data_IF_028052423847
#
_entry.id   IF_028052423847
#
_cell.length_a   1.000
_cell.length_b   1.000
_cell.length_c   1.000
_cell.angle_alpha   90.00
_cell.angle_beta   90.00
_cell.angle_gamma   90.00
#
_symmetry.space_group_name_H-M   'P 1'
#
loop_
_entity.id
_entity.type
_entity.pdbx_description
1 polymer ?
#
# COMPACT_ATOMS: atom_id res chain seq x y z
N UNK A 1 8.83 13.63 8.98
CA UNK A 1 7.37 13.15 9.96
C UNK A 1 7.04 12.28 9.11
N UNK A 2 7.10 11.12 9.87
CA UNK A 2 6.33 9.90 9.39
C UNK A 2 4.48 10.25 8.72
N UNK A 3 4.56 9.35 7.60
CA UNK A 3 3.26 9.43 6.62
C UNK A 3 2.61 7.92 6.65
N UNK A 4 1.57 7.91 6.89
CA UNK A 4 0.65 7.10 6.94
C UNK A 4 0.03 7.52 5.60
N UNK A 5 0.02 6.36 4.71
CA UNK A 5 -0.71 6.23 3.28
C UNK A 5 -2.04 5.12 3.60
N UNK A 6 -2.93 5.56 3.02
CA UNK A 6 -4.10 4.50 2.90
C UNK A 6 -4.18 3.64 1.79
N UNK A 7 -3.78 2.86 1.22
CA UNK A 7 -3.64 1.75 -0.01
C UNK A 7 -5.22 1.36 -0.11
N UNK A 8 -5.82 1.46 -1.17
CA UNK A 8 -7.56 0.80 -0.96
C UNK A 8 -7.87 0.06 -2.67
N UNK A 9 -8.43 -0.58 -2.77
CA UNK A 9 -8.57 -1.80 -4.32
C UNK A 9 -7.42 -2.40 -4.66
N UNK A 10 -6.21 -2.92 -3.38
CA UNK A 10 -5.53 -4.06 -3.24
C UNK A 10 -6.52 -5.35 -3.57
N UNK A 11 -5.50 -6.03 -5.02
CA UNK A 11 -5.92 -7.63 -5.34
C UNK A 11 -5.87 -8.65 -3.49
N UNK A 12 -6.85 -9.48 -3.69
CA UNK A 12 -6.48 -10.29 -2.64
C UNK A 12 -5.15 -10.88 -2.55
N UNK A 13 -4.32 -10.92 -3.61
CA UNK A 13 -2.94 -12.13 -2.99
C UNK A 13 -1.67 -11.03 -2.85
N UNK A 14 -2.30 -9.21 -2.93
CA UNK A 14 -0.89 -8.30 -2.44
C UNK A 14 -0.84 -8.90 -1.11
N UNK A 15 0.53 -8.64 -0.62
CA UNK A 15 1.36 -8.88 0.85
C UNK A 15 1.95 -7.95 1.32
N UNK A 16 1.44 -7.61 2.94
CA UNK A 16 2.68 -6.59 3.39
C UNK A 16 4.13 -6.24 2.54
N UNK A 17 4.74 -7.76 2.35
CA UNK A 17 6.25 -7.69 1.52
C UNK A 17 5.77 -6.65 0.89
N UNK A 18 4.95 -7.27 -0.06
CA UNK A 18 4.66 -6.60 -1.77
C UNK A 18 4.31 -4.86 -1.86
N UNK A 19 3.99 -4.80 -0.69
CA UNK A 19 3.86 -3.16 -0.27
C UNK A 19 5.19 -2.57 0.39
N UNK A 20 5.83 -3.29 1.29
CA UNK A 20 7.26 -2.84 1.60
C UNK A 20 8.18 -2.51 0.23
N UNK A 21 8.03 -3.52 -0.33
CA UNK A 21 8.91 -3.58 -1.54
C UNK A 21 8.62 -2.74 -2.65
N UNK A 22 7.54 -2.28 -2.76
CA UNK A 22 7.26 -1.44 -3.80
C UNK A 22 6.92 0.11 -3.56
N UNK A 23 6.45 0.22 -2.00
CA UNK A 23 7.06 1.43 -1.58
C UNK A 23 8.44 1.80 -1.06
N UNK A 24 9.22 0.56 -1.11
CA UNK A 24 10.35 0.59 -0.71
C UNK A 24 11.24 1.17 -1.93
N UNK A 25 10.88 1.14 -3.31
CA UNK A 25 11.46 1.60 -4.34
C UNK A 25 11.41 3.35 -3.97
N UNK A 26 10.13 3.89 -3.59
CA UNK A 26 10.05 5.50 -3.47
C UNK A 26 10.79 5.91 -2.38
N UNK A 27 11.07 5.08 -1.26
CA UNK A 27 11.44 5.66 0.30
C UNK A 27 11.61 4.48 0.85
N UNK A 28 11.95 4.78 2.49
CA UNK A 28 11.68 3.74 3.56
C UNK A 28 10.70 3.59 4.40
N UNK A 29 10.06 2.53 4.25
CA UNK A 29 9.01 2.37 4.91
C UNK A 29 8.81 1.94 6.15
N UNK A 30 8.52 2.45 7.01
CA UNK A 30 8.19 2.62 8.52
C UNK A 30 7.59 1.00 9.28
N UNK A 31 6.26 0.91 8.39
CA UNK A 31 5.40 -0.12 8.49
C UNK A 31 4.39 -0.46 7.57
N UNK A 32 4.14 -1.51 7.76
CA UNK A 32 2.85 -2.28 6.18
C UNK A 32 1.75 -3.02 6.99
N UNK A 33 0.96 -2.97 6.76
CA UNK A 33 -0.22 -3.34 7.29
C UNK A 33 -1.67 -3.79 6.22
N UNK A 34 -1.84 -5.29 6.26
CA UNK A 34 -2.77 -5.37 5.02
C UNK A 34 -4.26 -5.83 6.08
N UNK A 35 -5.07 -5.32 5.77
CA UNK A 35 -6.24 -5.30 6.58
C UNK A 35 -7.29 -6.29 5.83
N UNK A 36 -6.99 -7.62 6.59
CA UNK A 36 -7.78 -8.68 6.08
C UNK A 36 -9.31 -9.11 7.03
N UNK A 37 -10.37 -9.74 6.23
CA UNK A 37 -11.46 -10.03 7.00
C UNK A 37 -11.08 -11.40 7.34
N UNK A 38 -11.29 -11.22 9.00
CA UNK A 38 -10.91 -12.94 9.61
C UNK A 38 -11.88 -13.63 9.72
N UNK A 39 -12.84 -13.53 8.98
CA UNK A 39 -13.80 -14.88 8.70
C UNK A 39 -13.41 -15.41 7.82
N UNK A 40 -13.43 -14.43 6.50
CA UNK A 40 -13.31 -15.29 5.59
C UNK A 40 -11.72 -15.60 4.90
N UNK A 41 -10.94 -15.04 5.63
CA UNK A 41 -9.44 -14.86 5.55
C UNK A 41 -8.91 -14.27 3.89
N UNK A 42 -9.74 -13.12 3.53
CA UNK A 42 -10.00 -12.59 2.24
C UNK A 42 -9.50 -11.19 2.26
N UNK A 43 -8.42 -10.44 2.01
CA UNK A 43 -7.91 -9.02 2.24
C UNK A 43 -9.45 -7.96 1.52
N UNK A 44 -9.82 -7.13 2.13
CA UNK A 44 -10.87 -6.36 2.29
C UNK A 44 -10.42 -5.12 1.06
N UNK A 45 -9.22 -5.63 0.59
CA UNK A 45 -8.62 -4.65 -0.38
C UNK A 45 -8.34 -3.55 -0.08
N UNK A 46 -7.30 -3.40 1.12
CA UNK A 46 -6.98 -2.40 1.57
C UNK A 46 -6.16 -2.18 2.49
N UNK A 47 -5.00 -2.01 2.67
CA UNK A 47 -3.46 -1.96 3.45
C UNK A 47 -3.18 -0.18 3.93
N UNK A 48 -2.70 -0.31 5.03
CA UNK A 48 -1.60 1.10 5.17
C UNK A 48 -0.13 0.48 5.47
N UNK A 49 0.31 1.69 5.19
CA UNK A 49 1.58 1.92 4.94
C UNK A 49 2.20 3.18 5.06
N UNK A 50 3.16 3.05 6.19
CA UNK A 50 3.50 4.21 6.88
C UNK A 50 5.12 4.20 6.25
N UNK A 51 5.46 5.24 5.79
CA UNK A 51 6.50 6.11 5.40
C UNK A 51 7.41 6.77 6.02
N UNK A 52 8.66 6.59 6.56
CA UNK A 52 9.68 7.98 6.55
C UNK A 52 9.54 9.00 6.16
N UNK A 53 9.14 9.39 4.99
CA UNK A 53 9.53 10.86 4.64
C UNK A 53 7.86 11.17 3.59
N UNK A 54 7.71 12.23 4.10
CA UNK A 54 5.94 12.75 2.90
C UNK A 54 6.91 12.87 1.56
N UNK A 55 7.95 12.98 1.27
CA UNK A 55 8.23 13.43 -0.18
C UNK A 55 8.18 12.04 -0.65
N UNK A 56 9.04 10.44 -0.32
CA UNK A 56 8.73 9.47 -0.45
C UNK A 56 7.49 8.78 -0.56
N UNK A 57 6.37 9.06 0.33
CA UNK A 57 4.79 8.93 0.61
C UNK A 57 4.13 9.62 -0.36
N UNK A 58 4.29 10.66 -1.36
CA UNK A 58 4.00 11.11 -1.96
C UNK A 58 4.38 11.04 -3.42
N UNK A 59 5.93 10.49 -3.92
CA UNK A 59 6.10 9.82 -4.59
C UNK A 59 5.18 8.36 -5.11
N UNK A 60 5.22 7.75 -3.89
CA UNK A 60 4.27 7.03 -3.53
C UNK A 60 3.07 6.90 -4.20
N UNK A 61 1.99 7.89 -3.79
CA UNK A 61 0.92 7.98 -4.03
C UNK A 61 1.02 8.20 -5.61
N UNK A 62 1.66 9.37 -5.64
CA UNK A 62 1.59 9.51 -7.22
C UNK A 62 1.87 8.75 -8.13
N UNK A 63 2.86 7.69 -8.01
CA UNK A 63 2.95 6.52 -9.44
C UNK A 63 2.02 5.32 -8.73
N UNK A 64 1.18 5.09 -7.86
CA UNK A 64 0.60 3.94 -7.38
C UNK A 64 -1.04 4.17 -7.55
N UNK A 65 -1.37 5.62 -7.04
CA UNK A 65 -2.48 6.33 -6.38
C UNK A 65 -2.90 6.69 -7.83
N UNK A 66 -3.68 5.45 -8.33
CA UNK A 66 -4.37 5.52 -10.21
C UNK A 66 -3.54 5.16 -11.42
N UNK A 67 -1.89 4.13 -10.91
CA UNK A 67 -2.03 2.96 -11.31
C UNK A 67 -3.57 2.37 -11.59
N UNK A 68 -3.79 1.73 -12.67
CA UNK A 68 -4.84 0.65 -13.10
C UNK A 68 -3.62 -0.22 -12.57
N UNK A 69 -3.59 -1.11 -11.19
CA UNK A 69 -3.51 -2.42 -11.12
C UNK A 69 -4.56 -3.23 -11.04
N UNK A 70 -4.51 -3.76 -12.65
CA UNK A 70 -5.67 -4.76 -13.44
C UNK A 70 -6.57 -3.99 -13.75
N UNK A 71 -6.92 -3.43 -14.65
CA UNK A 71 -7.46 -3.22 -15.48
C UNK A 71 -9.16 -2.66 -14.96
N UNK A 72 -9.66 -2.00 -13.85
CA UNK A 72 -10.71 -1.57 -13.76
C UNK A 72 -10.90 -0.11 -13.08
N UNK A 73 -11.54 0.49 -13.84
CA UNK A 73 -12.04 1.71 -14.15
C UNK A 73 -13.49 1.82 -13.29
#
# INVERSE_FOLDING_TARGET
>A
MAVKLYVGNLSFGTTEQDLEDEFGHYGQVNSASIVTDRETGRSRGFAFVEMDSSEAAQAAIQALNGKEIDGRS
#
